data_IF_466015371251
#
_entry.id   IF_466015371251
#
_cell.length_a   1.000
_cell.length_b   1.000
_cell.length_c   1.000
_cell.angle_alpha   90.00
_cell.angle_beta   90.00
_cell.angle_gamma   90.00
#
_symmetry.space_group_name_H-M   'P 1'
#
loop_
_entity.id
_entity.type
_entity.pdbx_description
1 polymer ?
#
# COMPACT_ATOMS: atom_id res chain seq x y z
N UNK A 1 -21.74 22.22 -19.60
CA UNK A 1 -22.74 22.04 -18.50
C UNK A 1 -22.09 20.12 -18.19
N UNK A 2 -21.78 20.27 -17.20
CA UNK A 2 -20.53 18.76 -17.00
C UNK A 2 -22.00 17.51 -16.67
N UNK A 3 -21.54 16.77 -17.71
CA UNK A 3 -21.91 15.65 -18.49
C UNK A 3 -22.59 14.66 -16.70
N UNK A 4 -23.37 14.67 -16.25
CA UNK A 4 -23.83 14.21 -14.79
C UNK A 4 -24.54 13.59 -15.30
N UNK A 5 -24.96 12.85 -16.55
CA UNK A 5 -26.28 12.28 -16.96
C UNK A 5 -25.19 10.93 -17.47
N UNK A 6 -24.30 10.61 -17.32
CA UNK A 6 -23.95 9.46 -18.00
C UNK A 6 -23.29 8.57 -17.03
N UNK A 7 -23.91 8.67 -15.33
CA UNK A 7 -23.45 7.66 -14.49
C UNK A 7 -24.73 6.88 -14.04
N UNK A 8 -24.84 5.98 -15.11
CA UNK A 8 -25.73 5.13 -14.90
C UNK A 8 -26.15 4.47 -13.45
N UNK A 9 -24.87 4.65 -12.48
CA UNK A 9 -25.15 4.50 -11.18
C UNK A 9 -24.55 5.25 -10.25
N UNK A 10 -25.42 6.55 -10.07
CA UNK A 10 -24.93 7.71 -9.21
C UNK A 10 -25.26 7.86 -7.94
N UNK A 11 -25.69 6.49 -7.15
CA UNK A 11 -25.67 6.02 -6.11
C UNK A 11 -23.76 5.22 -5.35
N UNK A 12 -23.80 4.33 -6.76
CA UNK A 12 -22.37 3.73 -6.22
C UNK A 12 -21.56 4.69 -6.23
N UNK A 13 -21.49 6.26 -7.13
CA UNK A 13 -20.04 7.10 -7.52
C UNK A 13 -20.74 7.86 -5.62
N UNK A 14 -21.97 7.81 -5.14
CA UNK A 14 -21.90 8.60 -3.47
C UNK A 14 -21.08 7.81 -2.87
N UNK A 15 -21.60 6.21 -2.93
CA UNK A 15 -21.12 5.26 -1.91
C UNK A 15 -19.49 5.05 -1.82
N UNK A 16 -18.87 4.85 -2.76
CA UNK A 16 -17.60 5.21 -3.72
C UNK A 16 -16.88 6.40 -2.52
N UNK A 17 -17.53 7.61 -3.30
CA UNK A 17 -17.00 8.39 -3.30
C UNK A 17 -17.17 9.11 -1.71
N UNK A 18 -17.73 8.62 -0.58
CA UNK A 18 -18.50 8.76 0.44
C UNK A 18 -17.56 8.19 1.77
N UNK A 19 -17.23 7.02 0.76
CA UNK A 19 -16.44 5.48 1.45
C UNK A 19 -14.65 6.23 1.51
N UNK A 20 -14.78 6.81 0.42
CA UNK A 20 -13.18 7.51 0.10
C UNK A 20 -12.82 8.22 1.40
N UNK A 21 -13.70 9.01 1.28
CA UNK A 21 -13.85 10.33 2.21
C UNK A 21 -13.37 9.80 3.81
N UNK A 22 -14.41 8.63 4.08
CA UNK A 22 -14.47 8.48 5.33
C UNK A 22 -13.20 7.42 5.73
N UNK A 23 -12.87 6.92 4.51
CA UNK A 23 -11.13 5.66 4.50
C UNK A 23 -10.47 7.20 5.46
N UNK A 24 -10.51 8.09 3.99
CA UNK A 24 -9.21 9.36 4.01
C UNK A 24 -9.58 9.56 5.65
N UNK A 25 -10.44 10.23 6.20
CA UNK A 25 -10.55 10.64 7.28
C UNK A 25 -10.32 9.76 8.76
N UNK A 26 -10.74 8.68 8.76
CA UNK A 26 -10.45 7.29 9.16
C UNK A 26 -8.62 7.34 9.22
N UNK A 27 -8.21 6.92 8.27
CA UNK A 27 -6.65 7.19 8.09
C UNK A 27 -6.16 8.00 8.81
N UNK A 28 -6.59 9.54 8.91
CA UNK A 28 -5.83 10.47 9.47
C UNK A 28 -5.63 10.59 10.58
N UNK A 29 -6.82 9.75 11.32
CA UNK A 29 -7.13 9.82 12.77
C UNK A 29 -5.77 8.86 12.93
N UNK A 30 -5.72 7.77 12.63
CA UNK A 30 -4.78 6.87 13.22
C UNK A 30 -3.41 7.27 12.74
N UNK A 31 -3.47 7.91 11.69
CA UNK A 31 -1.93 8.42 11.65
C UNK A 31 -1.55 9.75 12.71
N UNK A 32 -2.38 10.08 13.27
CA UNK A 32 -2.09 11.29 14.73
C UNK A 32 -2.15 10.66 15.62
N UNK A 33 -2.96 9.69 15.96
CA UNK A 33 -2.80 8.66 17.21
C UNK A 33 -1.40 8.30 17.30
N UNK A 34 -0.66 7.67 16.11
CA UNK A 34 1.06 7.71 15.99
C UNK A 34 1.75 8.61 16.04
N UNK A 35 1.52 9.81 15.76
CA UNK A 35 2.75 10.88 15.49
C UNK A 35 2.02 11.47 17.42
N UNK A 36 0.82 11.43 18.08
CA UNK A 36 0.85 11.28 19.08
C UNK A 36 1.39 10.85 20.40
N UNK A 37 2.18 9.68 19.85
CA UNK A 37 3.38 8.78 20.63
C UNK A 37 4.66 9.14 19.97
N UNK A 38 5.45 9.98 21.19
CA UNK A 38 6.95 10.61 20.87
C UNK A 38 7.97 9.55 20.16
N UNK A 39 7.55 8.17 20.51
CA UNK A 39 8.79 7.92 20.04
C UNK A 39 8.24 6.76 19.11
N UNK A 40 6.90 6.43 18.89
CA UNK A 40 6.67 5.74 17.91
C UNK A 40 7.27 5.63 16.13
N UNK A 41 7.21 7.09 15.62
CA UNK A 41 7.45 7.11 14.56
C UNK A 41 9.13 7.23 14.44
N UNK A 42 9.90 7.26 15.37
CA UNK A 42 11.24 6.90 15.06
C UNK A 42 11.81 5.32 15.35
N UNK A 43 10.98 4.65 15.90
CA UNK A 43 11.02 3.18 15.98
C UNK A 43 10.46 2.69 14.81
N UNK A 44 9.18 3.35 13.98
CA UNK A 44 8.71 2.75 13.04
C UNK A 44 9.88 2.79 11.84
N UNK A 45 10.40 4.13 12.06
CA UNK A 45 11.34 4.94 10.68
C UNK A 45 12.60 3.52 11.01
N UNK A 46 13.37 3.46 12.29
CA UNK A 46 13.92 2.37 12.55
C UNK A 46 14.23 1.18 12.24
N UNK A 47 13.09 0.80 12.08
CA UNK A 47 12.62 -1.00 12.14
C UNK A 47 12.36 -0.96 10.08
N UNK A 48 11.87 0.00 9.79
CA UNK A 48 11.78 0.29 8.47
C UNK A 48 13.10 -0.12 7.51
N UNK A 49 14.37 1.01 7.96
CA UNK A 49 14.98 0.93 7.79
C UNK A 49 15.90 -0.15 7.62
N UNK A 50 15.84 -1.10 9.24
CA UNK A 50 16.21 -2.37 9.35
C UNK A 50 15.65 -3.36 8.45
N UNK A 51 14.52 -3.77 8.21
CA UNK A 51 13.89 -4.05 7.19
C UNK A 51 14.47 -3.80 5.60
N UNK A 52 14.60 -2.90 5.26
CA UNK A 52 15.28 -2.53 4.12
C UNK A 52 16.61 -2.65 3.96
N UNK A 53 17.41 -2.81 5.01
CA UNK A 53 18.97 -2.85 5.01
C UNK A 53 18.81 -4.20 4.78
N UNK A 54 18.24 -5.23 6.03
CA UNK A 54 18.05 -6.72 5.54
C UNK A 54 17.36 -7.29 4.29
N UNK A 55 16.62 -6.86 4.00
CA UNK A 55 16.30 -7.03 2.33
C UNK A 55 17.08 -6.69 1.35
N UNK A 56 17.67 -5.76 1.52
CA UNK A 56 19.09 -5.45 0.60
C UNK A 56 20.30 -6.73 0.07
N UNK A 57 20.91 -6.81 1.93
CA UNK A 57 21.54 -7.53 1.93
C UNK A 57 20.96 -8.86 1.76
N UNK A 58 20.02 -9.16 2.18
CA UNK A 58 19.48 -10.99 1.61
C UNK A 58 19.39 -11.23 0.05
N UNK A 59 18.16 -10.42 -0.14
CA UNK A 59 18.02 -10.52 -1.54
C UNK A 59 18.45 -10.10 -2.83
N UNK A 60 19.46 -8.62 -2.80
CA UNK A 60 20.14 -7.70 -3.83
C UNK A 60 21.37 -8.27 -3.86
N UNK A 61 21.95 -8.41 -2.58
CA UNK A 61 23.25 -8.54 -2.65
C UNK A 61 23.25 -10.63 -2.97
N UNK A 62 22.85 -11.11 -3.07
CA UNK A 62 23.20 -12.41 -3.27
C UNK A 62 22.22 -13.05 -4.56
N UNK A 63 23.10 -13.33 -5.71
CA UNK A 63 22.43 -14.25 -7.16
C UNK A 63 21.82 -14.97 -6.74
N UNK A 64 21.62 -15.87 -5.90
CA UNK A 64 20.57 -16.67 -5.86
C UNK A 64 19.64 -16.37 -5.23
N UNK A 65 18.95 -15.22 -4.63
CA UNK A 65 18.24 -14.63 -3.77
C UNK A 65 17.40 -13.59 -4.80
N UNK A 66 18.16 -12.96 -5.85
CA UNK A 66 17.56 -12.37 -6.78
C UNK A 66 16.88 -13.06 -7.92
N UNK A 67 17.24 -14.43 -8.18
CA UNK A 67 16.06 -15.29 -9.25
C UNK A 67 15.41 -15.56 -8.57
N UNK A 68 15.06 -16.02 -7.13
CA UNK A 68 13.82 -16.03 -6.16
C UNK A 68 13.00 -14.92 -6.43
N UNK A 69 13.29 -13.50 -6.21
CA UNK A 69 12.71 -12.49 -5.91
C UNK A 69 12.27 -12.22 -7.24
N UNK A 70 12.86 -12.48 -8.19
CA UNK A 70 12.42 -12.60 -9.79
C UNK A 70 11.03 -13.09 -10.10
N UNK A 71 11.02 -14.28 -9.90
CA UNK A 71 10.33 -15.45 -9.58
C UNK A 71 9.26 -15.19 -9.00
N UNK A 72 9.15 -14.54 -7.87
CA UNK A 72 8.25 -14.38 -6.58
C UNK A 72 7.16 -13.31 -7.06
N UNK A 73 7.94 -11.90 -7.46
CA UNK A 73 7.65 -10.56 -8.39
C UNK A 73 6.73 -11.32 -9.54
N UNK A 74 7.06 -12.22 -10.26
CA UNK A 74 6.20 -12.83 -11.64
C UNK A 74 5.36 -13.20 -10.99
N UNK A 75 5.21 -14.21 -10.25
CA UNK A 75 3.96 -15.10 -9.87
C UNK A 75 3.30 -14.12 -8.94
N UNK A 76 3.71 -13.14 -8.25
CA UNK A 76 2.78 -11.98 -7.43
C UNK A 76 2.22 -11.11 -8.94
N UNK A 77 2.71 -10.79 -9.72
CA UNK A 77 2.01 -10.20 -10.86
C UNK A 77 1.29 -10.90 -11.63
N UNK A 78 1.38 -12.18 -11.81
CA UNK A 78 0.50 -13.08 -12.35
C UNK A 78 -1.36 -13.26 -11.98
N UNK A 79 -0.25 -13.67 -10.18
CA UNK A 79 -2.34 -13.56 -9.56
C UNK A 79 -2.97 -12.35 -9.24
N UNK A 80 -2.16 -11.42 -9.12
CA UNK A 80 -2.66 -9.95 -9.24
C UNK A 80 -3.42 -9.68 -10.68
N UNK A 81 -2.75 -10.26 -11.92
CA UNK A 81 -3.73 -10.11 -12.99
C UNK A 81 -4.29 -10.87 -13.79
N UNK A 82 -4.50 -11.89 -13.07
CA UNK A 82 -5.77 -12.63 -12.62
C UNK A 82 -4.97 -13.66 -14.38
N UNK A 83 -4.00 -13.90 -14.18
CA UNK A 83 -3.06 -14.43 -15.86
C UNK A 83 -2.46 -15.89 -15.06
N UNK A 84 -3.33 -16.59 -14.37
CA UNK A 84 -3.54 -17.90 -13.78
C UNK A 84 -3.60 -19.14 -14.54
#
# INVERSE_FOLDING_TARGET
MVQWDGLENKTTVVIYGGGAVVAVWLSSIVVGAINSVPLLPKVMELVGLGYTGWFVYRYLLFKSSRKELAEDIDSLKKKIAGTE
#
